data_IF_445272771795
#
_entry.id   IF_445272771795
#
_cell.length_a   1.000
_cell.length_b   1.000
_cell.length_c   1.000
_cell.angle_alpha   90.00
_cell.angle_beta   90.00
_cell.angle_gamma   90.00
#
_symmetry.space_group_name_H-M   'P 1'
#
loop_
_entity.id
_entity.type
_entity.pdbx_description
1 polymer ?
#
# COMPACT_ATOMS: atom_id res chain seq x y z
N UNK A 1 14.75 -10.25 19.11
CA UNK A 1 14.78 -10.51 17.23
C UNK A 1 16.04 -10.26 16.85
N UNK A 2 16.96 -11.11 15.82
CA UNK A 2 18.25 -11.17 15.26
C UNK A 2 18.65 -10.25 14.22
N UNK A 3 17.45 -9.67 14.12
CA UNK A 3 17.71 -8.28 13.10
C UNK A 3 17.93 -6.81 13.33
N UNK A 4 19.24 -6.35 13.84
CA UNK A 4 18.90 -5.57 14.92
C UNK A 4 18.52 -4.28 13.82
N UNK A 5 18.09 -3.84 12.60
CA UNK A 5 17.90 -2.84 11.79
C UNK A 5 16.74 -2.71 10.86
N UNK A 6 15.73 -4.29 11.97
CA UNK A 6 14.84 -4.71 11.10
C UNK A 6 13.83 -3.96 12.55
N UNK A 7 12.57 -3.61 12.55
CA UNK A 7 11.65 -3.32 13.43
C UNK A 7 9.79 -3.63 13.17
N UNK A 8 9.69 -4.31 13.78
CA UNK A 8 7.99 -4.80 13.78
C UNK A 8 6.82 -4.19 14.14
N UNK A 9 6.17 -3.81 14.23
CA UNK A 9 5.06 -2.83 13.96
C UNK A 9 3.61 -3.20 13.90
N UNK A 10 2.73 -3.45 14.78
CA UNK A 10 1.47 -4.05 15.20
C UNK A 10 0.38 -2.97 14.66
N UNK A 11 -0.15 -2.79 13.69
CA UNK A 11 -1.23 -1.91 13.07
C UNK A 11 -2.24 -2.41 12.39
N UNK A 12 -3.30 -2.52 13.03
CA UNK A 12 -4.74 -2.50 12.35
C UNK A 12 -5.30 -1.57 11.14
N UNK A 13 -5.85 -2.17 10.30
CA UNK A 13 -6.27 -1.36 9.12
C UNK A 13 -6.89 -0.21 9.38
N UNK A 14 -7.75 0.28 10.53
CA UNK A 14 -8.18 1.30 10.83
C UNK A 14 -6.67 2.52 11.56
N UNK A 15 -5.80 1.91 12.22
CA UNK A 15 -4.78 2.61 12.50
C UNK A 15 -4.28 2.91 10.80
N UNK A 16 -3.93 1.74 9.85
CA UNK A 16 -3.14 2.09 8.50
C UNK A 16 -3.88 3.05 7.93
N UNK A 17 -5.28 3.67 7.44
CA UNK A 17 -5.92 4.10 7.12
C UNK A 17 -6.83 5.34 7.49
N UNK A 18 -6.42 5.90 8.88
CA UNK A 18 -6.99 6.81 9.07
C UNK A 18 -5.87 8.23 8.60
N UNK A 19 -6.86 9.38 8.44
CA UNK A 19 -6.21 10.71 7.87
C UNK A 19 -6.21 10.18 6.23
N UNK A 20 -6.63 8.96 5.61
CA UNK A 20 -6.91 8.79 3.88
C UNK A 20 -8.22 8.70 3.63
N UNK A 21 -8.66 8.83 2.70
CA UNK A 21 -9.79 8.30 2.49
C UNK A 21 -10.17 6.91 2.05
N UNK A 22 -9.24 5.83 2.61
CA UNK A 22 -10.12 4.59 3.32
C UNK A 22 -10.44 4.52 4.18
N UNK A 23 -10.35 5.45 5.62
CA UNK A 23 -10.94 5.36 6.61
C UNK A 23 -12.48 5.62 6.34
N UNK A 24 -12.80 6.37 5.44
CA UNK A 24 -14.49 5.98 4.96
C UNK A 24 -14.66 4.95 4.49
N UNK A 25 -14.14 4.92 3.16
CA UNK A 25 -14.59 3.67 2.86
C UNK A 25 -14.46 2.19 3.85
N UNK A 26 -13.37 1.64 4.68
CA UNK A 26 -13.40 1.04 5.62
C UNK A 26 -14.64 0.47 6.55
N UNK A 27 -14.89 2.03 7.01
CA UNK A 27 -16.13 1.73 8.00
C UNK A 27 -17.63 1.14 7.12
N UNK A 28 -17.40 1.61 5.45
CA UNK A 28 -18.27 1.13 5.18
C UNK A 28 -18.72 -0.54 4.55
N UNK A 29 -17.52 -1.16 4.83
CA UNK A 29 -17.35 -2.75 4.37
C UNK A 29 -18.32 -3.38 5.38
N UNK A 30 -19.23 -4.09 4.98
CA UNK A 30 -19.87 -5.23 5.35
C UNK A 30 -18.60 -5.62 6.78
N UNK A 31 -19.75 -5.93 7.91
CA UNK A 31 -18.86 -7.03 9.16
C UNK A 31 -18.14 -8.45 8.84
N UNK A 32 -18.98 -8.79 7.54
CA UNK A 32 -18.50 -10.19 6.92
C UNK A 32 -17.14 -9.90 5.87
N UNK A 33 -16.60 -8.42 5.56
CA UNK A 33 -15.70 -8.33 4.48
C UNK A 33 -14.13 -9.09 5.02
N UNK A 34 -14.24 -9.26 6.19
CA UNK A 34 -12.74 -9.62 6.89
C UNK A 34 -13.05 -11.19 6.30
N UNK A 35 -14.21 -11.96 5.99
CA UNK A 35 -14.28 -13.54 5.76
C UNK A 35 -13.60 -14.20 4.44
N UNK A 36 -13.83 -13.50 3.27
CA UNK A 36 -13.69 -13.76 2.32
C UNK A 36 -12.06 -13.13 1.66
N UNK A 37 -11.51 -13.92 0.85
CA UNK A 37 -10.00 -13.52 0.29
C UNK A 37 -10.10 -12.41 -0.50
N UNK A 38 -10.77 -12.51 -1.47
CA UNK A 38 -11.18 -11.27 -2.04
C UNK A 38 -10.60 -9.69 -1.92
N UNK A 39 -11.64 -9.68 -0.31
CA UNK A 39 -11.59 -8.37 0.74
C UNK A 39 -10.28 -8.15 1.25
N UNK A 40 -10.17 -9.24 1.67
CA UNK A 40 -8.80 -9.62 2.64
C UNK A 40 -7.41 -9.35 1.31
N UNK A 41 -7.30 -9.18 0.50
CA UNK A 41 -6.74 -9.06 -0.75
C UNK A 41 -6.69 -7.78 -1.12
N UNK A 42 -8.19 -6.93 -1.12
CA UNK A 42 -8.34 -5.43 -1.59
C UNK A 42 -7.91 -4.58 -0.29
N UNK A 43 -7.83 -5.08 0.92
CA UNK A 43 -7.87 -4.43 2.28
C UNK A 43 -6.18 -4.39 2.47
N UNK A 44 -5.03 -5.48 1.74
CA UNK A 44 -4.03 -5.40 1.74
C UNK A 44 -3.40 -4.89 0.48
N UNK A 45 -3.99 -4.78 -0.20
CA UNK A 45 -3.53 -3.85 -1.07
C UNK A 45 -3.64 -2.05 -0.76
N UNK A 46 -5.18 -1.26 -0.36
CA UNK A 46 -5.33 -0.44 0.19
C UNK A 46 -4.28 -0.05 1.46
N UNK A 47 -4.02 -1.07 2.16
CA UNK A 47 -2.45 -0.78 3.43
C UNK A 47 -1.40 -0.43 2.40
N UNK A 48 -1.09 -1.10 1.71
CA UNK A 48 0.29 -0.91 0.94
C UNK A 48 0.11 0.83 0.54
N UNK A 49 -0.78 0.78 -0.18
CA UNK A 49 -1.02 2.63 -0.46
C UNK A 49 -1.04 3.46 0.41
N UNK A 50 -1.74 3.39 1.62
CA UNK A 50 -2.23 4.03 2.65
C UNK A 50 -0.49 4.29 3.18
N UNK A 51 0.40 2.92 3.47
CA UNK A 51 1.56 3.21 4.17
C UNK A 51 1.91 4.15 3.34
N UNK A 52 2.89 3.88 2.42
CA UNK A 52 3.33 5.25 1.47
C UNK A 52 2.89 6.23 1.18
N UNK A 53 1.88 6.56 1.50
CA UNK A 53 1.47 7.66 1.28
C UNK A 53 1.98 8.60 2.49
N UNK A 54 0.80 7.93 3.49
CA UNK A 54 1.61 8.81 4.64
C UNK A 54 3.11 8.63 5.38
N UNK A 55 4.11 7.95 4.77
CA UNK A 55 5.48 8.06 5.32
C UNK A 55 6.74 8.45 4.03
N UNK A 56 5.72 8.51 2.81
CA UNK A 56 6.69 8.08 1.88
C UNK A 56 7.77 7.19 1.96
N UNK A 57 8.97 7.03 1.13
CA UNK A 57 9.93 5.46 0.98
C UNK A 57 9.16 4.84 0.07
N UNK A 58 9.97 3.60 0.19
CA UNK A 58 10.50 2.50 -0.65
C UNK A 58 9.33 1.32 -0.19
N UNK A 59 7.88 0.65 -0.57
CA UNK A 59 7.39 -0.51 -0.04
C UNK A 59 7.85 -1.65 -1.03
N UNK A 60 7.93 -2.62 -0.34
CA UNK A 60 8.53 -3.98 -0.85
C UNK A 60 7.57 -5.30 -0.77
N UNK A 61 7.17 -6.06 -1.03
CA UNK A 61 6.19 -6.96 -0.50
C UNK A 61 7.38 -7.89 -0.11
N UNK A 62 6.98 -8.79 1.10
CA UNK A 62 7.12 -9.85 1.81
C UNK A 62 8.33 -10.76 1.43
N UNK A 63 7.97 -10.95 0.04
CA UNK A 63 8.72 -12.14 -0.68
C UNK A 63 9.82 -11.61 -1.68
N UNK A 64 10.01 -10.60 -1.33
CA UNK A 64 11.00 -9.53 -2.19
C UNK A 64 12.19 -9.95 -1.80
N UNK A 65 13.17 -10.02 -2.62
CA UNK A 65 14.92 -10.27 -1.97
C UNK A 65 15.79 -9.30 -2.79
N UNK A 66 15.80 -7.80 -2.11
CA UNK A 66 16.68 -6.63 -2.49
C UNK A 66 18.11 -7.20 -3.15
N UNK A 67 19.07 -7.30 -3.96
CA UNK A 67 20.06 -7.46 -4.45
C UNK A 67 21.14 -6.56 -3.98
N UNK A 68 20.66 -5.01 -4.07
CA UNK A 68 21.39 -4.19 -4.17
C UNK A 68 20.94 -2.93 -3.27
N UNK A 69 21.77 -1.97 -2.78
CA UNK A 69 20.73 -0.90 -1.92
C UNK A 69 20.09 -0.23 -2.72
N UNK A 70 19.23 0.32 -2.51
CA UNK A 70 17.84 1.34 -3.16
C UNK A 70 17.97 2.64 -3.26
N UNK A 71 19.26 2.76 -2.68
CA UNK A 71 19.30 4.69 -2.43
C UNK A 71 19.17 5.35 -3.70
N UNK A 72 19.24 4.69 -4.78
CA UNK A 72 19.48 5.48 -6.58
C UNK A 72 18.13 5.29 -7.03
N UNK A 73 16.81 4.62 -6.15
CA UNK A 73 15.61 4.64 -6.81
C UNK A 73 14.95 6.13 -7.08
N UNK A 74 14.35 5.87 -8.64
CA UNK A 74 13.42 7.30 -8.97
C UNK A 74 12.51 7.77 -7.43
N UNK A 75 12.53 9.08 -7.42
CA UNK A 75 11.46 9.35 -6.75
C UNK A 75 10.02 9.06 -6.98
N UNK A 76 9.43 8.88 -8.07
CA UNK A 76 8.23 8.18 -8.34
C UNK A 76 8.78 7.24 -8.97
N UNK A 77 8.14 5.81 -8.46
CA UNK A 77 8.35 4.48 -8.91
C UNK A 77 7.45 3.45 -8.48
N UNK A 78 6.65 2.20 -9.81
CA UNK A 78 6.35 1.37 -9.45
C UNK A 78 6.65 0.01 -10.34
N UNK A 79 6.31 -1.37 -9.32
CA UNK A 79 6.73 -2.28 -10.42
C UNK A 79 6.12 -2.52 -11.62
N UNK A 80 6.70 -2.58 -12.63
CA UNK A 80 6.27 -3.30 -14.13
C UNK A 80 5.58 -4.33 -13.90
N UNK A 81 4.90 -5.21 -14.19
CA UNK A 81 4.05 -6.27 -14.78
C UNK A 81 3.96 -6.94 -16.14
N UNK A 82 3.10 -6.12 -16.65
CA UNK A 82 2.79 -6.36 -18.18
C UNK A 82 2.89 -5.09 -18.82
N UNK A 83 2.42 -5.00 -20.61
CA UNK A 83 2.66 -4.00 -21.25
C UNK A 83 1.62 -2.81 -20.86
N UNK A 84 1.05 -3.52 -20.28
CA UNK A 84 -0.82 -2.44 -19.88
C UNK A 84 -0.82 -2.54 -18.17
N UNK A 85 -0.18 -3.21 -17.78
CA UNK A 85 -0.13 -3.53 -16.46
C UNK A 85 1.10 -2.88 -15.41
N UNK A 86 0.72 -2.65 -14.13
CA UNK A 86 1.84 -2.08 -13.05
C UNK A 86 1.61 -2.95 -12.23
N UNK A 87 2.07 -3.46 -11.00
CA UNK A 87 1.99 -3.99 -9.56
C UNK A 87 2.11 -3.19 -8.70
N UNK A 88 1.62 -3.24 -7.22
CA UNK A 88 1.80 -2.59 -6.34
C UNK A 88 2.70 -3.25 -5.17
N UNK A 89 3.39 -4.35 -5.85
CA UNK A 89 4.60 -5.69 -5.27
C UNK A 89 5.76 -4.26 -4.73
N UNK A 90 5.85 -3.43 -5.71
CA UNK A 90 6.90 -2.34 -5.02
C UNK A 90 6.39 -0.88 -5.73
N UNK A 91 6.64 0.07 -4.38
CA UNK A 91 5.90 1.38 -5.15
C UNK A 91 6.96 2.12 -4.15
N UNK A 92 7.85 3.14 -4.97
CA UNK A 92 8.95 4.35 -4.27
C UNK A 92 8.02 5.11 -4.85
N UNK A 93 7.57 6.51 -3.12
CA UNK A 93 7.41 7.80 -3.19
C UNK A 93 8.53 8.46 -2.47
N UNK A 94 8.97 9.22 -2.89
CA UNK A 94 10.36 9.67 -1.36
C UNK A 94 9.44 10.58 -0.70
N UNK A 95 8.35 10.97 -1.21
CA UNK A 95 7.69 12.44 0.04
C UNK A 95 6.22 11.55 0.41
N UNK A 96 6.38 11.95 1.88
CA UNK A 96 4.79 11.53 1.71
C UNK A 96 3.64 12.39 0.57
N UNK A 97 2.30 12.09 1.63
CA UNK A 97 1.25 12.78 0.38
C UNK A 97 1.42 13.31 -0.71
N UNK A 98 1.85 11.92 -1.25
CA UNK A 98 1.94 12.27 -2.92
C UNK A 98 0.42 12.36 -3.40
N UNK A 99 0.07 13.35 -4.68
CA UNK A 99 -0.99 13.43 -4.95
C UNK A 99 -1.04 12.53 -5.89
N UNK A 100 -0.38 11.53 -6.59
CA UNK A 100 -0.54 10.11 -7.34
C UNK A 100 -0.94 9.34 -6.20
N UNK A 101 -0.28 9.17 -5.09
CA UNK A 101 -0.94 8.30 -4.56
C UNK A 101 -2.44 8.62 -3.80
N UNK A 102 -3.03 9.97 -3.91
CA UNK A 102 -4.48 10.56 -3.49
C UNK A 102 -5.60 9.62 -4.17
N UNK A 103 -4.94 10.14 -5.61
CA UNK A 103 -5.18 9.48 -6.62
C UNK A 103 -5.96 8.40 -7.15
N UNK A 104 -4.88 7.75 -6.63
CA UNK A 104 -4.87 5.97 -6.65
C UNK A 104 -5.88 5.54 -5.66
N UNK A 105 -5.87 5.75 -4.06
CA UNK A 105 -6.68 5.86 -3.07
C UNK A 105 -7.90 5.84 -3.68
N UNK A 106 -8.73 7.36 -4.39
CA UNK A 106 -9.99 7.66 -4.90
C UNK A 106 -10.24 6.14 -6.20
N UNK A 107 -9.26 6.08 -6.92
CA UNK A 107 -9.39 5.49 -7.94
C UNK A 107 -9.89 3.74 -7.31
N UNK A 108 -9.22 3.65 -5.98
CA UNK A 108 -9.68 2.33 -5.72
C UNK A 108 -10.75 2.34 -5.12
N UNK A 109 -11.42 2.97 -4.47
CA UNK A 109 -12.59 2.89 -3.69
C UNK A 109 -13.27 3.33 -4.71
N UNK A 110 -13.65 3.97 -6.21
CA UNK A 110 -14.46 3.83 -6.98
C UNK A 110 -14.72 2.82 -7.92
N UNK A 111 -13.74 1.89 -8.07
CA UNK A 111 -13.71 0.67 -8.97
C UNK A 111 -13.95 -0.24 -8.03
N UNK A 112 -14.28 -0.24 -6.57
CA UNK A 112 -14.00 -1.53 -5.74
C UNK A 112 -15.54 -2.02 -5.81
N UNK A 113 -16.38 -1.47 -5.98
CA UNK A 113 -17.67 -1.40 -6.30
C UNK A 113 -18.45 -2.08 -7.54
N UNK A 114 -17.73 -1.80 -8.58
CA UNK A 114 -17.88 -2.03 -10.48
C UNK A 114 -17.39 -3.67 -10.34
#
# INVERSE_FOLDING_TARGET
SDLPNAHVVYLTYADVFEDTPFAAWYKELPSTAGDNCYTKQNLANAARIAVVYKFGGVYLDLDMISIAPMDDVSDRGVAWESPDSVNNAFMSFRKPRDPLLMEYMLRFIAEFNN
#
